data_IF_876752363402
#
_entry.id   IF_876752363402
#
_cell.length_a   1.000
_cell.length_b   1.000
_cell.length_c   1.000
_cell.angle_alpha   90.00
_cell.angle_beta   90.00
_cell.angle_gamma   90.00
#
_symmetry.space_group_name_H-M   'P 1'
#
loop_
_entity.id
_entity.type
_entity.pdbx_description
1 polymer ?
#
# COMPACT_ATOMS: atom_id res chain seq x y z
N UNK A 1 16.94 -14.21 23.54
CA UNK A 1 17.16 -13.96 22.39
C UNK A 1 17.21 -14.37 20.96
N UNK A 2 16.04 -14.36 20.34
CA UNK A 2 15.69 -14.21 18.63
C UNK A 2 16.31 -13.65 18.07
N UNK A 3 16.96 -14.17 16.77
CA UNK A 3 17.80 -14.01 15.93
C UNK A 3 17.05 -13.00 15.08
N UNK A 4 16.73 -11.74 15.05
CA UNK A 4 16.33 -10.89 14.24
C UNK A 4 16.90 -10.44 12.81
N UNK A 5 18.09 -10.75 12.91
CA UNK A 5 18.67 -11.05 11.37
C UNK A 5 17.77 -12.10 10.37
N UNK A 6 16.99 -13.25 10.68
CA UNK A 6 16.70 -14.02 10.01
C UNK A 6 15.35 -13.21 8.72
N UNK A 7 14.56 -12.09 9.76
CA UNK A 7 13.34 -11.09 9.14
C UNK A 7 13.98 -10.02 8.22
N UNK A 8 15.10 -9.85 8.01
CA UNK A 8 15.53 -8.95 7.47
C UNK A 8 14.95 -9.48 5.93
N UNK A 9 15.36 -10.51 5.05
CA UNK A 9 15.25 -10.40 3.83
C UNK A 9 13.49 -10.62 3.78
N UNK A 10 12.90 -11.45 4.41
CA UNK A 10 11.42 -11.38 4.01
C UNK A 10 11.07 -9.94 4.01
N UNK A 11 11.35 -8.94 5.18
CA UNK A 11 10.89 -7.94 5.28
C UNK A 11 11.02 -7.51 3.81
N UNK A 12 12.33 -7.37 3.29
CA UNK A 12 12.88 -6.50 2.02
C UNK A 12 11.97 -7.54 0.89
N UNK A 13 11.48 -8.56 1.19
CA UNK A 13 10.88 -9.03 -0.28
C UNK A 13 9.07 -8.59 -0.18
N UNK A 14 8.79 -8.95 0.63
CA UNK A 14 7.12 -8.42 1.22
C UNK A 14 7.18 -7.05 0.56
N UNK A 15 8.15 -6.47 1.09
CA UNK A 15 7.51 -4.65 0.68
C UNK A 15 8.34 -4.06 -1.47
N UNK A 16 9.15 -5.33 -1.25
CA UNK A 16 9.44 -5.21 -2.96
C UNK A 16 8.02 -5.82 -3.79
N UNK A 17 7.62 -6.75 -3.53
CA UNK A 17 6.05 -7.36 -3.78
C UNK A 17 5.33 -6.53 -3.59
N UNK A 18 5.10 -5.73 -2.75
CA UNK A 18 4.25 -4.80 -2.57
C UNK A 18 4.26 -3.24 -2.98
N UNK A 19 5.61 -3.21 -3.61
CA UNK A 19 5.89 -2.04 -4.50
C UNK A 19 5.46 -2.41 -5.83
N UNK A 20 6.13 -3.73 -6.48
CA UNK A 20 5.63 -4.06 -7.99
C UNK A 20 3.85 -4.25 -7.84
N UNK A 21 3.30 -4.36 -7.24
CA UNK A 21 1.63 -4.10 -6.96
C UNK A 21 1.26 -3.12 -7.58
N UNK A 22 1.96 -2.36 -6.41
CA UNK A 22 1.38 -0.40 -6.41
C UNK A 22 1.69 -0.29 -7.67
N UNK A 23 3.16 -0.35 -8.23
CA UNK A 23 3.53 -0.26 -9.47
C UNK A 23 2.40 -0.68 -10.88
N UNK A 24 2.21 -1.87 -10.84
CA UNK A 24 0.71 -2.64 -12.16
C UNK A 24 -0.23 -2.08 -11.99
N UNK A 25 -0.41 -1.52 -10.55
CA UNK A 25 -2.28 -0.88 -10.21
C UNK A 25 -2.08 0.31 -11.13
N UNK A 26 -1.03 1.33 -10.76
CA UNK A 26 -0.51 2.60 -11.14
C UNK A 26 -0.99 2.49 -12.79
N UNK A 27 0.52 1.34 -13.57
CA UNK A 27 0.25 1.27 -15.11
C UNK A 27 -0.86 1.01 -15.33
N UNK A 28 -1.87 -0.34 -14.92
CA UNK A 28 -3.02 -0.53 -15.32
C UNK A 28 -4.19 0.64 -15.22
N UNK A 29 -4.51 1.75 -14.16
CA UNK A 29 -5.01 2.09 -14.43
C UNK A 29 -4.76 3.67 -15.21
N UNK A 30 -3.45 3.81 -15.46
CA UNK A 30 -2.77 5.07 -16.11
C UNK A 30 -2.96 4.63 -17.65
N UNK A 31 -3.14 3.19 -17.81
CA UNK A 31 -3.15 2.94 -19.30
C UNK A 31 -4.92 2.69 -19.69
N UNK A 32 -5.52 2.47 -18.34
CA UNK A 32 -6.96 1.89 -19.13
C UNK A 32 -7.48 3.59 -19.00
N UNK A 33 -7.17 4.76 -18.29
CA UNK A 33 -7.37 5.96 -18.63
C UNK A 33 -7.09 6.72 -19.83
N UNK A 34 -6.31 6.30 -20.06
CA UNK A 34 -5.70 6.92 -21.30
C UNK A 34 -6.09 6.38 -22.73
N UNK A 35 -6.65 4.83 -22.85
CA UNK A 35 -6.97 3.94 -24.29
C UNK A 35 -8.95 4.25 -23.85
N UNK A 36 -9.84 3.59 -22.77
CA UNK A 36 -10.94 3.35 -22.60
C UNK A 36 -11.10 4.42 -21.05
N UNK A 37 -11.60 5.51 -21.59
CA UNK A 37 -12.21 6.48 -20.44
C UNK A 37 -13.81 6.21 -20.02
N UNK A 38 -13.86 4.59 -19.46
CA UNK A 38 -14.83 4.11 -18.74
C UNK A 38 -14.66 3.52 -18.02
N UNK A 39 -15.04 3.81 -16.72
CA UNK A 39 -14.78 3.12 -15.25
C UNK A 39 -16.08 3.37 -14.52
N UNK A 40 -16.41 2.50 -13.19
CA UNK A 40 -17.21 2.46 -12.08
C UNK A 40 -16.86 3.21 -10.61
N UNK A 41 -17.72 4.27 -10.25
CA UNK A 41 -17.59 5.02 -8.97
C UNK A 41 -18.57 4.37 -7.93
N UNK A 42 -18.50 3.35 -7.28
CA UNK A 42 -19.52 2.61 -6.44
C UNK A 42 -20.95 1.93 -6.88
N UNK A 43 -20.56 1.37 -8.57
CA UNK A 43 -21.77 0.93 -9.18
C UNK A 43 -22.20 2.14 -9.71
N UNK A 44 -21.96 3.53 -9.81
CA UNK A 44 -22.58 4.60 -10.99
C UNK A 44 -21.35 4.75 -12.02
N UNK A 45 -21.79 4.25 -13.13
CA UNK A 45 -20.90 4.06 -14.59
C UNK A 45 -20.61 5.52 -14.79
N UNK A 46 -19.05 5.40 -14.60
CA UNK A 46 -18.51 7.45 -15.65
C UNK A 46 -17.67 7.00 -16.95
N UNK A 47 -18.30 7.69 -17.97
CA UNK A 47 -18.18 8.16 -18.97
C UNK A 47 -17.30 8.97 -19.38
N UNK A 48 -16.36 9.17 -20.30
CA UNK A 48 -15.65 10.37 -20.74
C UNK A 48 -14.65 10.76 -20.01
N UNK A 49 -14.87 12.08 -19.82
CA UNK A 49 -13.41 13.41 -19.32
C UNK A 49 -13.90 12.16 -17.49
N UNK A 50 -14.98 12.23 -16.95
CA UNK A 50 -14.77 12.12 -15.47
C UNK A 50 -14.29 10.60 -15.19
N UNK A 51 -13.84 9.51 -15.95
CA UNK A 51 -13.93 8.57 -15.78
C UNK A 51 -12.41 8.44 -15.88
N UNK A 52 -12.09 9.02 -17.26
CA UNK A 52 -10.27 9.34 -17.13
C UNK A 52 -10.03 10.03 -16.24
N UNK A 53 -9.83 11.10 -15.69
CA UNK A 53 -10.13 11.73 -14.39
C UNK A 53 -9.83 10.61 -13.43
N UNK A 54 -10.93 10.25 -12.79
CA UNK A 54 -11.53 9.33 -11.38
C UNK A 54 -9.99 7.94 -11.92
N UNK A 55 -9.46 7.61 -13.12
CA UNK A 55 -8.59 6.48 -13.31
C UNK A 55 -7.33 6.91 -12.95
N UNK A 56 -7.06 7.97 -13.27
CA UNK A 56 -5.82 9.02 -12.98
C UNK A 56 -5.11 9.14 -11.76
N UNK A 57 -6.60 9.85 -11.14
CA UNK A 57 -6.54 9.16 -9.67
C UNK A 57 -5.87 8.44 -8.77
N UNK A 58 -6.75 7.31 -9.03
CA UNK A 58 -6.44 5.86 -8.86
C UNK A 58 -4.90 5.43 -9.06
N UNK A 59 -4.60 5.99 -10.38
CA UNK A 59 -2.81 6.01 -10.91
C UNK A 59 -2.23 6.41 -9.84
N UNK A 60 -2.11 8.08 -10.15
CA UNK A 60 -1.90 8.92 -9.04
C UNK A 60 -1.61 8.20 -7.37
N UNK A 61 -2.56 8.23 -6.93
CA UNK A 61 -2.88 7.21 -5.32
C UNK A 61 -1.81 5.93 -5.29
N UNK A 62 -1.71 5.08 -6.28
CA UNK A 62 -0.96 4.46 -6.42
C UNK A 62 0.32 4.29 -6.36
N UNK A 63 1.08 5.20 -7.17
CA UNK A 63 2.27 5.77 -7.28
C UNK A 63 3.22 6.53 -6.06
N UNK A 64 2.08 7.74 -5.40
CA UNK A 64 2.18 8.25 -4.13
C UNK A 64 2.86 7.27 -3.04
N UNK A 65 2.18 6.30 -3.21
CA UNK A 65 1.98 5.23 -1.83
C UNK A 65 3.74 4.25 -2.38
N UNK A 66 3.58 4.31 -3.51
CA UNK A 66 5.18 3.71 -4.16
C UNK A 66 6.32 4.43 -3.66
N UNK A 67 6.13 5.58 -4.10
CA UNK A 67 7.01 6.71 -3.55
C UNK A 67 7.34 6.77 -2.54
N UNK A 68 6.09 6.72 -1.46
CA UNK A 68 6.28 7.12 -0.12
C UNK A 68 6.87 5.91 0.78
N UNK A 69 6.69 4.43 0.68
CA UNK A 69 7.37 3.14 0.51
C UNK A 69 9.01 3.40 0.37
N UNK A 70 9.19 3.99 -0.56
CA UNK A 70 10.69 4.04 -1.04
C UNK A 70 10.88 5.12 -0.02
N UNK A 71 10.77 6.46 -0.01
CA UNK A 71 11.39 7.58 0.23
C UNK A 71 11.19 7.38 2.12
N UNK A 72 10.32 6.60 2.67
CA UNK A 72 10.10 7.11 4.08
C UNK A 72 10.01 5.16 4.62
N UNK A 73 11.20 4.73 3.81
CA UNK A 73 11.44 3.05 4.27
C UNK A 73 11.68 2.94 6.00
N UNK A 74 12.15 4.63 6.62
CA UNK A 74 11.35 4.58 8.66
C UNK A 74 10.05 3.90 8.80
N UNK A 75 9.46 4.71 8.23
CA UNK A 75 8.18 4.75 8.10
C UNK A 75 6.80 3.43 7.47
N UNK A 76 7.23 2.30 7.34
CA UNK A 76 6.80 1.23 7.11
C UNK A 76 5.33 0.56 7.54
N UNK A 77 5.10 1.14 8.55
CA UNK A 77 3.97 0.51 9.37
C UNK A 77 2.76 1.48 9.10
N UNK A 78 3.38 2.84 8.92
CA UNK A 78 2.09 3.80 8.16
C UNK A 78 1.84 3.87 6.89
N UNK A 79 3.30 3.39 5.66
CA UNK A 79 2.41 3.60 4.87
C UNK A 79 2.11 1.93 4.16
N UNK A 80 2.33 1.37 4.94
CA UNK A 80 1.46 -0.09 5.05
C UNK A 80 -0.04 -0.12 5.61
N UNK A 81 -0.59 0.81 6.67
CA UNK A 81 -1.53 1.04 6.49
C UNK A 81 -2.31 1.79 5.60
N UNK A 82 -1.96 2.91 5.39
CA UNK A 82 -2.31 3.71 3.92
C UNK A 82 -2.46 2.73 3.03
N UNK A 83 -1.21 1.91 2.48
CA UNK A 83 -1.62 0.97 1.22
C UNK A 83 -2.75 -0.59 1.49
N UNK A 84 -3.20 -0.85 2.76
CA UNK A 84 -4.19 -1.22 2.86
C UNK A 84 -5.26 -0.44 2.60
N UNK A 85 -5.32 0.91 3.33
CA UNK A 85 -6.52 1.25 3.03
C UNK A 85 -6.93 1.87 1.79
N UNK A 86 -5.77 1.95 0.89
CA UNK A 86 -6.36 2.31 -0.45
C UNK A 86 -6.50 1.16 -1.29
N UNK A 87 -6.17 0.03 -1.07
CA UNK A 87 -6.47 -1.43 -2.05
C UNK A 87 -7.44 -1.92 -1.46
N UNK A 88 -8.03 -1.72 -0.38
CA UNK A 88 -9.33 -2.31 0.28
C UNK A 88 -10.15 -1.33 -0.07
N UNK A 89 -10.15 0.41 -0.39
CA UNK A 89 -11.19 1.25 -1.20
C UNK A 89 -11.22 0.62 -2.78
N UNK A 90 -10.29 0.16 -3.52
CA UNK A 90 -10.63 -0.21 -4.68
C UNK A 90 -11.41 -1.63 -4.43
N UNK A 91 -11.12 -2.26 -4.12
CA UNK A 91 -11.60 -3.72 -3.43
C UNK A 91 -13.35 -3.68 -3.62
N UNK A 92 -13.78 -2.93 -2.52
CA UNK A 92 -14.95 -2.66 -1.86
C UNK A 92 -15.53 -1.73 -3.41
N UNK A 93 -15.35 -1.05 -3.62
CA UNK A 93 -15.69 -0.56 -4.99
C UNK A 93 -15.71 -0.83 -6.16
N UNK A 94 -14.68 -1.98 -6.55
CA UNK A 94 -15.06 -3.06 -7.45
C UNK A 94 -16.44 -3.95 -7.37
N UNK A 95 -16.08 -4.46 -5.82
CA UNK A 95 -17.03 -5.50 -4.94
C UNK A 95 -18.31 -5.07 -5.30
N UNK A 96 -18.50 -3.44 -5.21
CA UNK A 96 -20.03 -2.99 -5.28
C UNK A 96 -20.75 -2.55 -7.05
N UNK A 97 -19.54 -2.32 -7.90
CA UNK A 97 -19.45 -2.29 -9.18
C UNK A 97 -20.18 -3.81 -9.65
N UNK A 98 -18.88 -5.39 -9.29
CA UNK A 98 -19.75 -6.25 -9.81
C UNK A 98 -21.09 -6.98 -9.48
N UNK A 99 -21.30 -6.35 -8.23
CA UNK A 99 -22.99 -6.94 -7.82
C UNK A 99 -23.80 -6.53 -8.39
N UNK A 100 -23.64 -4.81 -8.59
CA UNK A 100 -24.82 -4.27 -9.43
C UNK A 100 -24.66 -4.68 -11.01
N UNK A 101 -23.38 -5.17 -11.66
CA UNK A 101 -23.38 -5.25 -12.98
C UNK A 101 -24.06 -6.96 -13.58
N UNK A 102 -23.78 -7.79 -12.12
CA UNK A 102 -24.11 -8.70 -12.28
C UNK A 102 -25.42 -9.46 -11.89
N UNK A 103 -26.32 -8.67 -11.39
CA UNK A 103 -26.83 -8.71 -10.60
C UNK A 103 -27.02 -9.56 -9.43
N UNK A 104 -26.38 -9.81 -8.55
CA UNK A 104 -25.73 -10.14 -7.83
C UNK A 104 -24.90 -11.76 -7.35
N UNK A 105 -24.97 -12.19 -9.29
CA UNK A 105 -24.49 -13.74 -9.62
C UNK A 105 -23.15 -13.71 -8.99
N UNK A 106 -21.98 -12.53 -8.92
CA UNK A 106 -20.54 -12.75 -9.02
C UNK A 106 -20.69 -11.12 -7.89
N UNK A 107 -20.16 -12.11 -6.51
CA UNK A 107 -20.12 -10.61 -5.49
C UNK A 107 -18.58 -9.66 -5.38
N UNK A 108 -17.67 -10.20 -5.95
CA UNK A 108 -16.42 -9.96 -5.87
C UNK A 108 -15.09 -9.91 -7.34
N UNK A 109 -14.55 -9.33 -7.10
CA UNK A 109 -13.40 -9.57 -7.53
C UNK A 109 -11.87 -10.45 -6.68
N UNK A 110 -11.72 -11.79 -7.19
CA UNK A 110 -10.96 -12.10 -7.07
C UNK A 110 -9.85 -11.38 -6.54
N UNK A 111 -9.08 -11.05 -7.98
CA UNK A 111 -7.84 -10.39 -8.19
C UNK A 111 -7.60 -9.08 -7.10
N UNK A 112 -8.47 -8.44 -6.94
CA UNK A 112 -8.65 -7.38 -5.86
C UNK A 112 -8.75 -7.77 -4.28
N UNK A 113 -9.15 -8.74 -4.54
CA UNK A 113 -9.17 -9.52 -3.17
C UNK A 113 -7.45 -10.18 -2.75
N UNK A 114 -7.48 -10.86 -3.69
CA UNK A 114 -5.73 -11.14 -3.25
C UNK A 114 -4.69 -9.80 -3.07
N UNK A 115 -4.66 -8.75 -4.17
CA UNK A 115 -4.09 -8.03 -3.66
C UNK A 115 -4.32 -6.83 -2.29
N UNK A 116 -5.62 -7.25 -1.74
CA UNK A 116 -5.90 -6.90 -0.53
C UNK A 116 -4.99 -7.67 0.67
N UNK A 117 -5.49 -8.19 0.16
CA UNK A 117 -4.60 -9.56 1.35
C UNK A 117 -3.21 -9.61 1.57
N UNK A 118 -2.49 -9.26 0.12
CA UNK A 118 -1.21 -8.96 0.49
C UNK A 118 -0.73 -7.81 1.30
N UNK A 119 -1.71 -6.82 1.31
CA UNK A 119 -1.50 -5.62 1.94
C UNK A 119 -1.78 -5.93 3.38
N UNK A 120 -2.88 -6.62 3.57
CA UNK A 120 -3.17 -7.01 5.06
C UNK A 120 -2.01 -8.03 5.58
N UNK A 121 -1.43 -8.82 5.09
CA UNK A 121 -0.19 -9.43 5.36
C UNK A 121 0.99 -8.69 5.88
N UNK A 122 1.19 -7.74 4.85
CA UNK A 122 2.46 -6.36 4.90
C UNK A 122 1.77 -5.90 6.13
N UNK A 123 0.97 -5.62 6.73
CA UNK A 123 0.25 -4.83 7.59
C UNK A 123 0.95 -5.58 9.00
N UNK A 124 0.47 -7.05 9.23
CA UNK A 124 0.81 -7.99 10.09
C UNK A 124 1.95 -7.94 10.44
N UNK A 125 2.98 -8.05 9.47
CA UNK A 125 4.08 -8.92 9.48
C UNK A 125 5.35 -7.12 9.93
N UNK A 126 4.73 -6.28 9.75
CA UNK A 126 5.47 -4.78 10.05
C UNK A 126 4.66 -4.65 11.59
N UNK A 127 3.64 -4.52 12.05
CA UNK A 127 3.24 -4.96 13.63
C UNK A 127 3.61 -6.26 14.30
N UNK A 128 4.16 -6.70 13.83
CA UNK A 128 4.84 -7.98 14.71
C UNK A 128 6.56 -7.98 14.79
N UNK A 129 7.33 -7.23 13.60
CA UNK A 129 8.28 -6.86 13.55
C UNK A 129 8.82 -5.78 14.62
N UNK A 130 9.49 -5.85 15.68
CA UNK A 130 9.82 -5.12 16.87
C UNK A 130 10.14 -3.45 16.34
N UNK A 131 10.07 -2.68 16.63
CA UNK A 131 10.10 -1.48 17.07
C UNK A 131 11.88 -1.19 17.07
N UNK A 132 12.50 -0.74 15.54
CA UNK A 132 13.88 -0.78 15.75
C UNK A 132 13.40 1.02 16.19
N UNK A 133 14.10 0.59 17.51
CA UNK A 133 13.93 2.12 18.20
C UNK A 133 15.73 2.57 17.38
N UNK A 134 15.70 3.80 17.20
CA UNK A 134 17.01 4.65 16.97
C UNK A 134 17.58 4.58 18.59
N UNK A 135 18.68 3.64 18.58
CA UNK A 135 19.52 3.58 19.91
C UNK A 135 20.07 4.90 19.70
N UNK A 136 19.65 5.84 20.56
CA UNK A 136 19.73 7.10 20.97
C UNK A 136 21.39 7.18 21.17
N UNK A 137 22.17 7.43 20.25
CA UNK A 137 23.86 7.57 19.90
C UNK A 137 23.60 9.00 20.91
N UNK A 138 23.47 8.67 22.73
CA UNK A 138 23.56 10.09 23.64
C UNK A 138 24.15 9.78 24.50
N UNK A 139 25.18 8.60 24.61
CA UNK A 139 25.56 8.14 25.82
C UNK A 139 27.62 8.00 25.48
N UNK A 140 27.79 9.29 25.41
CA UNK A 140 29.37 9.41 25.43
C UNK A 140 29.69 10.52 24.95
N UNK A 141 29.82 11.82 25.55
CA UNK A 141 31.07 12.19 26.34
C UNK A 141 30.33 12.71 28.24
N UNK A 142 31.52 11.71 29.08
CA UNK A 142 32.10 12.25 30.51
C UNK A 142 32.55 13.84 30.14
N UNK A 143 32.07 14.53 31.18
CA UNK A 143 33.56 15.43 31.83
C UNK A 143 33.31 15.62 33.37
N UNK A 144 33.66 14.50 34.63
CA UNK A 144 33.07 14.82 35.59
C UNK A 144 34.82 16.13 35.69
N UNK A 145 34.86 17.42 36.82
CA UNK A 145 35.62 17.66 36.94
C UNK A 145 35.91 17.34 38.11
N UNK A 146 37.41 17.25 38.21
CA UNK A 146 38.11 16.98 39.41
C UNK A 146 37.97 18.19 40.31
N UNK A 147 37.51 17.19 41.98
CA UNK A 147 37.67 18.02 43.27
C UNK A 147 38.83 18.86 43.61
N UNK A 148 38.85 19.51 43.54
CA UNK A 148 39.80 20.75 44.40
C UNK A 148 38.96 22.03 45.44
#
# INVERSE_FOLDING_TARGET
>A
MRDFRALEPVTAVVTGVLLLVLLLVAAMFAFVGMINAEDWFFGTKLDGSPASLYLIVKAVGALVLACLIIRYAHRTRLTGVMTAAYLGYLFIDSSVTIRMTTGGARQFSEVLLVLFAISILFVIFQAIAPLRHPVAEGGATRANPPDL
#
